data_IF_865749732010
#
_entry.id   IF_865749732010
#
_cell.length_a   1.000
_cell.length_b   1.000
_cell.length_c   1.000
_cell.angle_alpha   90.00
_cell.angle_beta   90.00
_cell.angle_gamma   90.00
#
_symmetry.space_group_name_H-M   'P 1'
#
loop_
_entity.id
_entity.type
_entity.pdbx_description
1 polymer ?
#
# COMPACT_ATOMS: atom_id res chain seq x y z
N UNK A 1 12.41 20.86 2.98
CA UNK A 1 12.31 20.62 1.48
C UNK A 1 11.62 19.67 1.19
N UNK A 2 10.98 19.76 0.29
CA UNK A 2 9.72 19.25 -0.56
C UNK A 2 10.27 18.84 -1.99
N UNK A 3 9.83 18.02 -2.59
CA UNK A 3 10.71 17.12 -4.12
C UNK A 3 9.18 17.05 -5.02
N UNK A 4 8.47 17.97 -5.74
CA UNK A 4 7.08 18.04 -6.22
C UNK A 4 7.89 17.69 -7.67
N UNK A 5 7.40 16.59 -8.30
CA UNK A 5 7.04 16.99 -10.15
C UNK A 5 5.66 17.60 -10.02
N UNK A 6 5.72 18.40 -10.55
CA UNK A 6 4.59 18.90 -10.98
C UNK A 6 3.65 18.75 -12.64
N UNK A 7 2.93 19.51 -13.39
CA UNK A 7 2.85 19.50 -14.54
C UNK A 7 3.60 19.34 -15.55
N UNK A 8 4.91 19.71 -15.01
CA UNK A 8 6.38 19.49 -16.31
C UNK A 8 6.30 18.19 -16.60
N UNK A 9 7.34 17.67 -17.40
CA UNK A 9 8.20 16.03 -17.63
C UNK A 9 8.90 15.80 -17.18
N UNK A 10 9.24 16.96 -16.41
CA UNK A 10 10.82 16.70 -15.56
C UNK A 10 10.86 16.03 -14.26
N UNK A 11 11.74 14.61 -14.28
CA UNK A 11 11.71 14.60 -12.62
C UNK A 11 12.43 15.08 -11.84
N UNK A 12 11.83 14.38 -10.47
CA UNK A 12 12.32 15.23 -9.49
C UNK A 12 12.82 14.62 -8.83
N UNK A 13 13.92 14.75 -8.14
CA UNK A 13 14.90 13.94 -7.73
C UNK A 13 15.83 14.28 -6.39
N UNK A 14 15.78 13.91 -4.86
CA UNK A 14 16.57 14.16 -3.75
C UNK A 14 16.96 13.62 -2.88
N UNK A 15 17.52 14.06 -2.29
CA UNK A 15 18.43 12.96 -0.96
C UNK A 15 17.47 12.79 0.03
N UNK A 16 16.94 13.49 0.78
CA UNK A 16 15.88 14.01 1.57
C UNK A 16 14.76 15.17 1.33
N UNK A 17 13.88 14.70 1.73
CA UNK A 17 12.54 15.81 1.74
C UNK A 17 11.47 15.18 2.96
N UNK A 18 10.81 16.28 3.30
CA UNK A 18 9.73 16.43 3.97
C UNK A 18 8.58 15.27 3.07
N UNK A 19 8.60 16.06 1.92
CA UNK A 19 7.20 15.02 0.70
C UNK A 19 8.34 14.92 -0.44
N UNK A 20 7.70 13.72 -0.85
CA UNK A 20 8.37 13.24 -2.27
C UNK A 20 6.88 13.11 -3.07
N UNK A 21 6.61 14.06 -4.00
CA UNK A 21 4.84 13.52 -4.72
C UNK A 21 5.38 14.13 -6.22
N UNK A 22 5.05 12.72 -7.26
CA UNK A 22 4.58 12.79 -8.32
C UNK A 22 3.03 13.78 -8.55
N UNK A 23 3.22 14.96 -9.01
CA UNK A 23 1.93 15.57 -8.94
C UNK A 23 0.85 15.21 -10.18
N UNK A 24 0.27 16.20 -10.71
CA UNK A 24 -0.87 15.65 -12.23
C UNK A 24 -0.20 15.06 -13.44
N UNK A 25 1.21 15.64 -12.87
CA UNK A 25 1.78 15.13 -14.96
C UNK A 25 2.63 13.81 -15.09
N UNK A 26 3.18 13.99 -16.10
CA UNK A 26 3.77 12.55 -16.19
C UNK A 26 5.14 11.98 -16.00
N UNK A 27 5.52 13.04 -15.24
CA UNK A 27 7.46 13.16 -14.58
C UNK A 27 7.05 12.41 -13.25
N UNK A 28 8.51 11.32 -13.20
CA UNK A 28 8.48 10.64 -11.82
C UNK A 28 8.72 11.47 -10.59
N UNK A 29 8.67 11.23 -9.26
CA UNK A 29 9.51 12.08 -7.88
C UNK A 29 9.91 10.77 -7.32
N UNK A 30 11.69 10.84 -6.79
CA UNK A 30 12.18 9.92 -6.36
C UNK A 30 12.85 10.45 -4.91
N UNK A 31 12.99 10.02 -4.14
CA UNK A 31 13.67 10.18 -2.49
C UNK A 31 14.27 9.06 -2.23
N UNK A 32 15.62 9.23 -1.73
CA UNK A 32 16.35 8.28 -0.96
C UNK A 32 15.72 8.40 0.31
N UNK A 33 15.20 9.64 1.02
CA UNK A 33 14.44 9.40 2.10
C UNK A 33 13.82 10.32 2.51
N UNK A 34 12.40 10.19 2.74
CA UNK A 34 11.02 11.02 2.66
C UNK A 34 10.31 10.77 3.97
N UNK A 35 9.55 12.02 4.69
CA UNK A 35 8.70 11.32 5.59
C UNK A 35 7.49 10.71 4.97
N UNK A 36 6.90 11.31 3.51
CA UNK A 36 6.12 10.93 2.54
C UNK A 36 6.22 10.93 1.71
N UNK A 37 6.14 9.43 0.46
CA UNK A 37 6.62 9.24 -0.55
C UNK A 37 4.93 9.37 -1.64
N UNK A 38 4.59 10.35 -2.54
CA UNK A 38 3.18 9.69 -2.88
C UNK A 38 3.19 10.67 -4.60
N UNK A 39 2.42 9.24 -5.08
CA UNK A 39 2.00 9.31 -6.36
C UNK A 39 0.90 9.92 -6.20
N UNK A 40 0.39 10.90 -6.58
CA UNK A 40 -0.65 11.66 -6.69
C UNK A 40 -2.26 11.49 -8.17
N UNK A 41 -2.47 12.49 -8.36
CA UNK A 41 -3.66 12.36 -9.27
C UNK A 41 -3.05 12.04 -10.92
N UNK A 42 -1.75 11.93 -11.10
CA UNK A 42 -1.28 12.08 -12.58
C UNK A 42 -0.80 10.54 -13.03
N UNK A 43 -0.29 10.24 -13.89
CA UNK A 43 0.35 9.27 -14.52
C UNK A 43 1.58 8.40 -14.21
N UNK A 44 2.27 9.43 -13.23
CA UNK A 44 3.84 9.25 -13.05
C UNK A 44 3.74 9.12 -11.30
N UNK A 45 4.78 7.83 -11.53
CA UNK A 45 5.09 7.10 -10.07
C UNK A 45 6.24 8.19 -8.96
N UNK A 46 5.62 8.12 -7.76
CA UNK A 46 6.70 8.39 -6.70
C UNK A 46 7.38 7.13 -6.13
N UNK A 47 8.60 7.48 -5.72
CA UNK A 47 9.77 6.06 -5.25
C UNK A 47 10.38 6.91 -4.51
N UNK A 48 10.22 5.99 -2.91
CA UNK A 48 11.30 6.06 -2.21
C UNK A 48 11.89 4.77 -1.89
N UNK A 49 13.02 5.27 -1.49
CA UNK A 49 14.54 3.90 -0.77
C UNK A 49 13.65 3.91 0.45
N UNK A 50 13.44 4.75 1.13
CA UNK A 50 13.06 4.60 2.95
C UNK A 50 11.88 5.97 2.79
N UNK A 51 10.91 5.49 3.25
CA UNK A 51 10.07 6.46 3.66
C UNK A 51 8.81 6.20 5.12
N UNK A 52 8.55 6.94 5.80
CA UNK A 52 7.48 7.13 6.98
C UNK A 52 6.09 6.45 6.24
N UNK A 53 5.86 7.33 5.36
CA UNK A 53 4.39 7.46 4.81
C UNK A 53 4.75 6.50 2.62
N UNK A 54 4.42 5.93 1.64
CA UNK A 54 4.89 5.38 0.44
C UNK A 54 2.46 5.46 0.36
N UNK A 55 2.52 6.64 -0.29
CA UNK A 55 1.04 6.38 -0.76
C UNK A 55 0.56 6.48 -2.42
N UNK A 56 0.03 5.81 -2.86
CA UNK A 56 -0.28 5.79 -4.20
C UNK A 56 -1.80 6.54 -3.90
N UNK A 57 -2.25 7.61 -4.20
CA UNK A 57 -2.96 8.22 -4.20
C UNK A 57 -4.58 8.00 -5.06
N UNK A 58 -5.13 9.04 -5.85
CA UNK A 58 -6.33 9.09 -6.73
C UNK A 58 -6.27 8.71 -8.17
N UNK A 59 -4.67 9.03 -8.31
CA UNK A 59 -4.47 8.58 -10.14
C UNK A 59 -4.13 7.27 -10.02
N UNK A 60 -3.85 7.13 -11.23
CA UNK A 60 -3.10 5.98 -11.95
C UNK A 60 -1.71 5.44 -11.80
N UNK A 61 -1.15 5.92 -10.92
CA UNK A 61 0.72 5.59 -11.09
C UNK A 61 0.56 4.86 -9.61
N UNK A 62 2.07 3.83 -9.77
CA UNK A 62 2.14 3.50 -8.52
C UNK A 62 2.88 4.15 -7.66
N UNK A 63 3.02 4.36 -6.17
CA UNK A 63 3.85 4.16 -5.66
C UNK A 63 4.56 3.23 -4.77
N UNK A 64 5.94 3.67 -4.52
CA UNK A 64 6.91 2.35 -4.25
C UNK A 64 7.62 2.90 -3.57
N UNK A 65 8.19 2.00 -2.24
CA UNK A 65 9.18 2.23 -1.40
C UNK A 65 10.45 0.75 -1.00
N UNK A 66 11.14 0.69 -0.96
CA UNK A 66 11.83 0.18 -0.21
C UNK A 66 11.67 -0.63 1.38
N UNK A 67 11.92 -0.03 2.01
CA UNK A 67 11.11 0.49 2.98
C UNK A 67 10.35 1.77 3.82
N UNK A 68 9.35 1.32 4.35
CA UNK A 68 8.06 1.54 4.79
C UNK A 68 7.80 1.91 6.66
N UNK A 69 7.17 2.46 6.86
CA UNK A 69 6.33 2.47 8.42
C UNK A 69 4.83 1.82 7.50
N UNK A 70 4.21 2.80 6.75
CA UNK A 70 2.81 2.17 5.81
C UNK A 70 3.24 2.27 4.81
N UNK A 71 2.26 1.50 3.96
CA UNK A 71 2.12 1.26 2.74
C UNK A 71 0.69 1.57 2.18
N UNK A 72 0.15 2.95 1.48
CA UNK A 72 -1.33 2.76 1.71
C UNK A 72 -1.55 2.73 -0.39
N UNK A 73 -2.55 1.58 -0.45
CA UNK A 73 -3.62 2.28 -1.63
C UNK A 73 -4.34 3.13 -1.48
N UNK A 74 -4.54 4.54 -1.93
CA UNK A 74 -5.69 4.90 -1.51
C UNK A 74 -6.96 4.93 -2.39
N UNK A 75 -7.41 5.82 -2.88
CA UNK A 75 -8.86 5.35 -3.96
C UNK A 75 -8.83 5.93 -5.17
N UNK A 76 -7.86 5.82 -5.73
CA UNK A 76 -7.32 5.66 -7.20
C UNK A 76 -7.43 3.86 -7.82
N UNK A 77 -6.70 3.69 -8.74
CA UNK A 77 -6.78 2.87 -9.35
C UNK A 77 -4.87 2.14 -9.74
N UNK A 78 -3.98 2.24 -8.93
CA UNK A 78 -2.46 2.53 -8.65
C UNK A 78 -2.36 1.69 -7.17
N UNK A 79 -1.50 1.07 -7.57
CA UNK A 79 -1.05 -0.03 -6.33
C UNK A 79 0.18 0.81 -5.62
N UNK A 80 0.18 0.78 -4.57
CA UNK A 80 1.13 0.56 -3.62
C UNK A 80 1.76 -0.43 -2.78
N UNK A 81 3.16 -0.17 -3.38
CA UNK A 81 4.03 -1.60 -3.09
C UNK A 81 5.61 -0.89 -1.87
N UNK A 82 5.81 -1.49 -1.18
CA UNK A 82 7.02 -1.90 -0.47
C UNK A 82 7.86 -3.18 -0.81
N UNK A 83 9.12 -3.51 -0.47
CA UNK A 83 10.03 -4.37 0.02
C UNK A 83 9.67 -4.76 1.75
N UNK A 84 9.56 -4.01 2.55
CA UNK A 84 9.72 -4.24 3.73
C UNK A 84 8.72 -2.85 4.10
N UNK A 85 7.74 -3.03 4.45
CA UNK A 85 6.63 -2.43 5.61
C UNK A 85 6.22 -2.81 6.80
N UNK A 86 5.98 -1.51 7.78
CA UNK A 86 5.57 -2.45 8.95
C UNK A 86 4.32 -2.72 8.51
N UNK A 87 3.24 -1.24 8.34
CA UNK A 87 1.43 -1.94 7.65
C UNK A 87 1.51 -1.72 5.95
N UNK A 88 0.85 -2.80 5.61
CA UNK A 88 0.28 -2.50 4.06
C UNK A 88 -1.08 -2.49 3.86
N UNK A 89 -1.76 -0.89 3.48
CA UNK A 89 -3.02 -0.81 3.46
C UNK A 89 -3.77 -0.67 2.26
N UNK A 90 -4.77 -1.16 1.72
CA UNK A 90 -5.55 -1.41 0.84
C UNK A 90 -6.99 -0.31 1.23
N UNK A 91 -6.54 0.69 0.64
CA UNK A 91 -7.85 1.88 0.96
C UNK A 91 -9.55 1.42 0.29
N UNK A 92 -10.12 2.48 0.37
CA UNK A 92 -11.40 2.43 -0.36
C UNK A 92 -11.51 2.16 -2.03
N UNK A 93 -10.24 2.52 -2.64
CA UNK A 93 -10.22 2.30 -4.23
C UNK A 93 -10.16 0.49 -4.59
N UNK A 94 -9.63 0.83 -5.79
CA UNK A 94 -9.87 -0.29 -6.65
C UNK A 94 -8.33 -1.23 -6.89
N UNK A 95 -7.36 -0.53 -6.28
CA UNK A 95 -5.67 -0.73 -6.55
C UNK A 95 -5.31 -1.75 -4.97
N UNK A 96 -4.47 -2.47 -5.48
CA UNK A 96 -4.22 -3.31 -3.96
C UNK A 96 -3.05 -2.71 -3.44
N UNK A 97 -2.51 -3.23 -2.25
CA UNK A 97 -1.20 -2.69 -1.38
C UNK A 97 -1.01 -4.00 -1.65
N UNK A 98 0.62 -4.11 -1.87
CA UNK A 98 1.48 -4.53 -1.49
C UNK A 98 2.71 -4.95 -1.02
N UNK A 99 3.38 -5.59 -0.10
CA UNK A 99 4.66 -6.09 0.33
C UNK A 99 5.46 -7.29 0.02
N UNK A 100 6.70 -7.58 0.53
CA UNK A 100 7.38 -8.40 0.30
C UNK A 100 7.26 -8.99 1.79
N UNK A 101 7.35 -8.18 2.48
CA UNK A 101 7.71 -8.38 4.35
C UNK A 101 6.94 -7.04 4.94
N UNK A 102 5.72 -7.82 5.56
CA UNK A 102 4.74 -6.70 6.42
C UNK A 102 4.80 -7.20 8.00
N UNK A 103 4.72 -6.03 8.98
CA UNK A 103 4.12 -6.83 9.87
C UNK A 103 2.52 -6.97 10.13
N UNK A 104 1.94 -6.18 9.53
CA UNK A 104 0.17 -5.95 8.72
C UNK A 104 0.21 -5.73 7.71
N UNK A 105 -0.98 -6.59 7.58
CA UNK A 105 -1.52 -6.57 5.94
C UNK A 105 -3.13 -6.31 5.88
N UNK A 106 -4.03 -5.16 5.71
CA UNK A 106 -5.15 -4.57 6.02
C UNK A 106 -5.92 -4.53 4.73
N UNK A 107 -6.96 -5.14 4.13
CA UNK A 107 -7.71 -4.86 3.24
C UNK A 107 -8.66 -3.92 3.89
N UNK A 108 -8.49 -2.74 3.93
CA UNK A 108 -10.17 -1.58 4.20
C UNK A 108 -11.43 -1.80 3.31
N UNK A 109 -12.48 -1.18 3.46
CA UNK A 109 -13.70 -0.94 3.01
C UNK A 109 -13.95 -1.03 1.29
N UNK A 110 -12.80 -0.80 0.74
CA UNK A 110 -12.60 -0.69 -0.94
C UNK A 110 -12.91 -1.92 -1.57
N UNK A 111 -12.52 -2.53 -2.88
CA UNK A 111 -12.28 -3.86 -3.34
C UNK A 111 -10.99 -4.16 -3.89
N UNK A 112 -10.19 -4.05 -3.43
CA UNK A 112 -8.70 -4.39 -3.62
C UNK A 112 -7.81 -4.82 -2.93
N UNK A 113 -7.17 -5.72 -2.71
CA UNK A 113 -6.59 -6.41 -1.92
C UNK A 113 -5.69 -5.50 -1.35
N UNK A 114 -5.08 -6.23 0.42
CA UNK A 114 -3.75 -6.24 0.85
C UNK A 114 -3.15 -7.68 0.86
N UNK A 115 -1.85 -7.53 0.25
CA UNK A 115 -1.01 -9.12 0.21
C UNK A 115 0.58 -9.03 0.21
N UNK A 116 1.07 -9.73 1.22
CA UNK A 116 2.04 -9.47 1.44
C UNK A 116 2.62 -11.26 1.04
N UNK A 117 4.19 -11.62 0.45
CA UNK A 117 4.58 -12.86 0.94
C UNK A 117 4.96 -13.40 2.25
N UNK A 118 5.69 -12.17 3.09
CA UNK A 118 5.77 -13.08 4.29
C UNK A 118 4.95 -11.65 5.36
N UNK A 119 3.77 -12.26 6.25
CA UNK A 119 3.14 -11.12 6.97
C UNK A 119 2.80 -11.38 8.22
N UNK A 120 3.30 -10.83 10.08
CA UNK A 120 2.89 -11.63 11.00
C UNK A 120 1.31 -11.75 11.03
N UNK A 121 0.44 -10.75 10.25
CA UNK A 121 -1.12 -10.62 10.26
C UNK A 121 -1.45 -10.02 9.16
N UNK A 122 -2.87 -10.71 8.51
CA UNK A 122 -3.68 -10.58 7.99
C UNK A 122 -5.02 -9.67 8.47
N UNK A 123 -5.70 -8.80 7.68
CA UNK A 123 -6.71 -8.10 8.17
C UNK A 123 -7.65 -8.07 7.25
N UNK A 124 -8.64 -8.51 6.54
CA UNK A 124 -9.55 -8.37 6.02
C UNK A 124 -10.93 -7.01 6.62
N UNK A 125 -11.11 -6.28 6.50
CA UNK A 125 -11.69 -5.15 6.98
C UNK A 125 -13.33 -5.25 6.95
N UNK A 126 -14.09 -4.51 6.56
CA UNK A 126 -15.27 -4.23 6.21
C UNK A 126 -15.87 -4.60 4.69
N UNK A 127 -14.72 -4.57 3.88
CA UNK A 127 -15.32 -4.61 2.17
C UNK A 127 -15.14 -5.97 1.37
N UNK A 128 -15.13 -5.87 0.42
CA UNK A 128 -15.61 -6.65 -0.27
C UNK A 128 -13.98 -7.46 -1.11
N UNK A 129 -12.89 -7.14 -0.07
CA UNK A 129 -11.43 -7.78 -0.60
C UNK A 129 -10.87 -7.99 0.50
N UNK A 130 -10.10 -9.17 -0.11
CA UNK A 130 -9.40 -10.02 0.55
C UNK A 130 -8.43 -9.70 1.27
N UNK A 131 -7.75 -9.81 2.57
CA UNK A 131 -5.94 -9.29 3.31
C UNK A 131 -5.71 -11.24 2.79
N UNK A 132 -4.21 -11.28 2.31
CA UNK A 132 -3.75 -12.00 1.81
C UNK A 132 -2.48 -12.21 2.21
N UNK A 133 -1.67 -13.27 2.02
CA UNK A 133 -0.63 -13.71 2.31
C UNK A 133 0.33 -14.95 1.74
N UNK A 134 1.53 -15.15 1.55
CA UNK A 134 1.96 -16.33 1.17
C UNK A 134 2.00 -17.23 2.81
N UNK A 135 2.63 -17.12 3.80
CA UNK A 135 3.32 -17.21 4.95
C UNK A 135 2.71 -15.98 5.52
N UNK A 136 1.70 -16.72 6.80
CA UNK A 136 1.32 -15.26 7.82
C UNK A 136 1.54 -16.57 9.40
N UNK A 137 1.32 -15.25 10.23
CA UNK A 137 1.37 -16.47 11.51
C UNK A 137 -0.57 -15.80 12.23
N UNK A 138 -0.69 -15.16 11.26
CA UNK A 138 -2.41 -14.71 11.60
C UNK A 138 -3.30 -14.26 10.74
N UNK A 139 -4.11 -14.79 10.23
CA UNK A 139 -5.23 -14.37 10.03
C UNK A 139 -6.77 -13.59 10.13
N UNK A 140 -7.40 -12.45 10.18
CA UNK A 140 -8.24 -12.37 10.72
C UNK A 140 -9.80 -12.00 9.95
N UNK A 141 -10.47 -12.56 9.63
CA UNK A 141 -11.84 -11.61 8.51
C UNK A 141 -12.39 -10.86 9.83
N UNK A 142 -12.81 -9.51 9.15
CA UNK A 142 -13.49 -8.83 9.98
C UNK A 142 -15.13 -9.25 9.64
N UNK A 143 -15.82 -7.56 9.54
CA UNK A 143 -17.34 -8.11 9.24
C UNK A 143 -18.25 -8.15 8.08
N UNK A 144 -16.66 -7.82 7.22
CA UNK A 144 -17.18 -7.69 5.41
C UNK A 144 -17.07 -9.14 4.65
N UNK A 145 -17.29 -9.48 3.64
CA UNK A 145 -17.68 -10.82 2.71
C UNK A 145 -16.37 -11.05 2.42
N UNK A 146 -15.43 -10.53 2.79
CA UNK A 146 -13.89 -10.97 2.14
C UNK A 146 -12.95 -11.83 2.93
N UNK A 147 -12.42 -12.76 2.63
CA UNK A 147 -11.86 -13.55 3.65
C UNK A 147 -10.13 -13.11 4.33
N UNK A 148 -9.90 -13.09 5.09
CA UNK A 148 -8.38 -13.42 5.59
C UNK A 148 -7.67 -14.31 5.43
N UNK A 149 -6.65 -14.71 4.48
CA UNK A 149 -5.77 -15.89 4.68
C UNK A 149 -4.11 -15.87 4.15
N UNK A 150 -4.07 -17.02 4.40
CA UNK A 150 -2.53 -17.44 4.15
C UNK A 150 -2.59 -18.72 3.07
N UNK A 151 -1.32 -19.08 2.51
CA UNK A 151 -1.19 -20.15 2.08
C UNK A 151 -0.89 -21.48 3.22
N UNK A 152 0.33 -20.71 3.96
CA UNK A 152 0.74 -21.41 5.44
C UNK A 152 0.91 -20.04 6.56
N UNK A 153 -0.41 -20.83 7.72
CA UNK A 153 -0.67 -19.80 8.59
C UNK A 153 -0.57 -20.85 9.60
N UNK A 154 -0.28 -20.13 11.07
CA UNK A 154 -0.53 -20.85 12.04
C UNK A 154 -1.90 -20.76 12.93
N UNK A 155 -2.44 -19.36 12.65
CA UNK A 155 -4.19 -19.66 13.29
C UNK A 155 -4.60 -18.89 11.88
N UNK A 156 -6.19 -18.99 11.74
CA UNK A 156 -6.91 -17.89 11.11
C UNK A 156 -8.07 -17.48 12.04
N UNK A 157 -8.84 -16.67 12.11
CA UNK A 157 -10.19 -16.49 13.23
C UNK A 157 -11.48 -15.59 12.20
N UNK A 158 -12.31 -16.03 12.35
CA UNK A 158 -13.39 -15.39 11.34
C UNK A 158 -13.99 -14.06 12.25
N UNK A 159 -14.07 -13.16 11.77
CA UNK A 159 -15.08 -11.82 12.18
C UNK A 159 -16.70 -12.64 12.25
N UNK A 160 -17.52 -11.93 12.54
CA UNK A 160 -19.20 -11.56 12.98
C UNK A 160 -19.49 -11.74 11.62
N UNK A 161 -18.83 -11.41 10.20
CA UNK A 161 -19.13 -11.70 8.94
C UNK A 161 -19.32 -12.96 8.53
N UNK A 162 -19.73 -12.55 7.17
CA UNK A 162 -20.03 -14.53 6.60
C UNK A 162 -18.48 -14.90 5.75
N UNK A 163 -17.67 -13.93 6.05
CA UNK A 163 -16.72 -14.45 4.96
C UNK A 163 -15.15 -15.90 6.00
N UNK A 164 -14.94 -16.32 4.76
CA UNK A 164 -14.37 -17.81 5.47
C UNK A 164 -12.81 -17.32 5.51
N UNK A 165 -12.10 -17.97 6.33
CA UNK A 165 -10.74 -17.49 6.63
C UNK A 165 -9.99 -19.15 6.00
#
# INVERSE_FOLDING_TARGET
MKCTAGDGNAPACVRAALGCTAGDGNAPACARAALGCTAGDGNAPACARAALGCTAGDGNAPACARTALGCTAGDGNAPACARAALGCTAGGGNAPACARAALGCTAGDGNAPACARAALGCTAGGGNAPACAWAALGCTAGDGNAPACARQALGCTAGDGNAPV
#
